data_IF_726724634009
#
_entry.id   IF_726724634009
#
_cell.length_a   1.000
_cell.length_b   1.000
_cell.length_c   1.000
_cell.angle_alpha   90.00
_cell.angle_beta   90.00
_cell.angle_gamma   90.00
#
_symmetry.space_group_name_H-M   'P 1'
#
loop_
_entity.id
_entity.type
_entity.pdbx_description
1 polymer ?
#
# COMPACT_ATOMS: atom_id res chain seq x y z
N UNK A 1 -28.39 11.53 -43.00
CA UNK A 1 -26.64 11.27 -42.36
C UNK A 1 -26.56 12.47 -41.97
N UNK A 2 -25.67 12.15 -40.99
CA UNK A 2 -25.04 13.41 -40.07
C UNK A 2 -23.65 12.64 -40.04
N UNK A 3 -22.94 13.58 -40.16
CA UNK A 3 -21.18 13.51 -39.58
C UNK A 3 -21.08 13.45 -38.65
N UNK A 4 -19.89 13.24 -37.51
CA UNK A 4 -19.51 13.40 -36.74
C UNK A 4 -18.78 14.61 -36.35
N UNK A 5 -18.35 15.42 -35.35
CA UNK A 5 -16.99 16.07 -34.72
C UNK A 5 -17.17 16.06 -33.06
N UNK A 6 -16.31 15.83 -32.51
CA UNK A 6 -14.86 15.85 -32.04
C UNK A 6 -14.59 17.34 -31.10
N UNK A 7 -14.02 16.57 -30.10
CA UNK A 7 -13.12 17.12 -29.03
C UNK A 7 -13.30 18.69 -28.74
N UNK A 8 -12.91 18.78 -27.46
CA UNK A 8 -11.72 19.53 -26.99
C UNK A 8 -11.94 20.59 -26.11
N UNK A 9 -12.39 20.51 -24.80
CA UNK A 9 -12.53 21.64 -23.55
C UNK A 9 -10.53 21.47 -23.62
N UNK A 10 -9.91 23.03 -24.20
CA UNK A 10 -9.21 23.61 -23.98
C UNK A 10 -9.49 24.70 -22.79
N UNK A 11 -8.91 24.75 -21.85
CA UNK A 11 -8.86 26.12 -20.71
C UNK A 11 -8.26 27.28 -21.79
N UNK A 12 -9.39 28.36 -21.46
CA UNK A 12 -8.76 29.11 -22.42
C UNK A 12 -8.52 30.45 -21.38
N UNK A 13 -7.48 31.04 -21.99
CA UNK A 13 -7.06 32.30 -21.13
C UNK A 13 -7.80 33.05 -21.13
N UNK A 14 -8.93 34.08 -20.46
CA UNK A 14 -9.76 35.03 -20.26
C UNK A 14 -8.79 36.60 -20.58
N UNK A 15 -9.21 37.72 -21.96
CA UNK A 15 -9.31 38.42 -21.90
C UNK A 15 -9.49 39.65 -21.13
N UNK A 16 -9.75 41.19 -20.62
CA UNK A 16 -10.07 42.31 -20.44
C UNK A 16 -11.84 42.13 -20.29
N UNK A 17 -12.25 41.61 -21.14
CA UNK A 17 -13.98 41.73 -21.74
C UNK A 17 -14.61 40.71 -21.67
N UNK A 18 -14.18 39.70 -20.44
CA UNK A 18 -15.04 38.81 -20.01
C UNK A 18 -15.91 39.51 -19.21
N UNK A 19 -17.78 38.60 -19.24
CA UNK A 19 -18.79 38.67 -18.56
C UNK A 19 -18.08 38.40 -16.65
N UNK A 20 -18.66 39.60 -15.75
CA UNK A 20 -18.15 39.29 -14.73
C UNK A 20 -18.00 38.23 -14.19
N UNK A 21 -17.24 37.17 -13.68
CA UNK A 21 -17.38 36.09 -13.11
C UNK A 21 -18.45 35.68 -12.34
N UNK A 22 -18.94 34.65 -12.74
CA UNK A 22 -19.74 33.73 -11.83
C UNK A 22 -19.56 34.51 -10.40
N UNK A 23 -20.52 34.61 -9.62
CA UNK A 23 -19.65 34.27 -7.85
C UNK A 23 -19.45 33.01 -7.53
N UNK A 24 -18.17 33.42 -6.86
CA UNK A 24 -17.36 32.38 -6.53
C UNK A 24 -18.53 31.60 -5.58
N UNK A 25 -18.88 29.96 -5.74
CA UNK A 25 -19.64 29.02 -5.15
C UNK A 25 -19.16 29.29 -3.82
N UNK A 26 -20.08 29.54 -2.88
CA UNK A 26 -20.11 29.94 -1.19
C UNK A 26 -19.75 28.60 -0.72
N UNK A 27 -18.57 28.75 -0.12
CA UNK A 27 -17.57 27.58 0.53
C UNK A 27 -18.00 26.94 0.39
N UNK A 28 -18.05 26.00 -0.58
CA UNK A 28 -18.92 24.63 -0.84
C UNK A 28 -17.92 23.73 0.27
N UNK A 29 -19.32 23.11 1.39
CA UNK A 29 -19.67 22.11 2.30
C UNK A 29 -18.51 21.08 1.96
N UNK A 30 -17.18 20.72 2.76
CA UNK A 30 -16.54 19.66 2.05
C UNK A 30 -17.18 18.14 1.94
N UNK A 31 -16.82 17.49 0.99
CA UNK A 31 -17.39 16.40 -0.08
C UNK A 31 -17.48 15.71 1.14
N UNK A 32 -18.91 14.65 1.07
CA UNK A 32 -18.99 13.55 2.37
C UNK A 32 -18.03 12.71 2.72
N UNK A 33 -17.08 12.57 1.70
CA UNK A 33 -15.75 11.86 2.20
C UNK A 33 -14.96 12.20 3.04
N UNK A 34 -14.85 13.37 2.88
CA UNK A 34 -13.86 14.23 3.63
C UNK A 34 -14.55 14.57 5.30
N UNK A 35 -15.90 14.42 5.41
CA UNK A 35 -16.79 14.41 6.42
C UNK A 35 -16.66 13.27 7.02
N UNK A 36 -16.14 12.16 6.43
CA UNK A 36 -16.07 11.11 7.16
C UNK A 36 -14.87 10.57 8.06
N UNK A 37 -13.93 11.28 7.61
CA UNK A 37 -12.48 11.40 8.16
C UNK A 37 -12.11 11.93 9.24
N UNK A 38 -11.32 11.84 10.51
CA UNK A 38 -11.20 12.20 11.62
C UNK A 38 -9.55 12.41 12.08
N UNK A 39 -8.95 13.51 11.93
CA UNK A 39 -7.21 13.62 11.76
C UNK A 39 -6.91 12.60 13.13
N UNK A 40 -7.56 11.94 14.35
CA UNK A 40 -7.47 11.00 15.03
C UNK A 40 -7.48 9.76 14.09
N UNK A 41 -7.91 9.61 13.18
CA UNK A 41 -7.93 8.47 12.53
C UNK A 41 -6.91 8.11 12.21
N UNK A 42 -5.13 8.80 12.03
CA UNK A 42 -4.24 8.50 12.03
C UNK A 42 -3.33 7.84 13.45
N UNK A 43 -4.41 7.89 13.95
CA UNK A 43 -3.42 7.12 15.13
C UNK A 43 -4.25 6.16 15.16
N UNK A 44 -6.00 6.02 15.15
CA UNK A 44 -6.89 5.41 15.56
C UNK A 44 -6.68 3.42 14.51
N UNK A 45 -5.97 4.02 13.43
CA UNK A 45 -5.93 2.73 12.44
C UNK A 45 -4.74 1.74 12.99
N UNK A 46 -3.45 2.52 12.65
CA UNK A 46 -2.27 1.56 13.40
C UNK A 46 -2.46 1.37 14.81
N UNK A 47 -3.49 1.86 15.88
CA UNK A 47 -3.38 1.79 16.93
C UNK A 47 -4.34 0.03 17.03
N UNK A 48 -5.28 0.10 16.25
CA UNK A 48 -5.98 -1.06 15.94
C UNK A 48 -5.45 -2.24 15.35
N UNK A 49 -4.61 -1.68 14.03
CA UNK A 49 -4.26 -3.02 13.59
C UNK A 49 -3.10 -3.39 14.26
N UNK A 50 -1.95 -2.83 15.37
CA UNK A 50 -1.24 -3.41 16.55
C UNK A 50 -1.76 -4.20 17.24
N UNK A 51 -2.70 -3.49 18.10
CA UNK A 51 -3.46 -4.60 18.64
C UNK A 51 -4.04 -5.70 18.27
N UNK A 52 -4.61 -5.88 16.70
CA UNK A 52 -4.92 -7.02 16.24
C UNK A 52 -3.71 -8.05 16.27
N UNK A 53 -2.30 -7.53 15.68
CA UNK A 53 -1.73 -8.26 15.37
C UNK A 53 -1.47 -8.29 16.75
N UNK A 54 -0.58 -7.88 18.01
CA UNK A 54 -0.55 -8.10 19.21
C UNK A 54 -1.52 -9.19 19.59
N UNK A 55 -2.90 -9.31 19.62
CA UNK A 55 -3.83 -10.04 20.16
C UNK A 55 -3.93 -11.65 19.25
N UNK A 56 -3.81 -11.48 17.86
CA UNK A 56 -3.96 -12.88 17.09
C UNK A 56 -1.81 -13.66 17.60
N UNK A 57 -1.29 -12.55 17.50
CA UNK A 57 0.29 -13.17 18.32
C UNK A 57 0.25 -13.97 19.42
N UNK A 58 -0.01 -13.34 20.09
CA UNK A 58 -0.85 -13.80 21.47
C UNK A 58 -0.79 -15.28 21.61
N UNK A 59 -2.44 -15.32 20.64
CA UNK A 59 -3.13 -16.44 20.85
C UNK A 59 -2.69 -17.87 20.03
N UNK A 60 -1.70 -17.08 18.94
CA UNK A 60 -1.17 -18.12 18.29
C UNK A 60 0.07 -18.90 19.16
N UNK A 61 0.88 -17.88 19.89
CA UNK A 61 1.39 -18.73 20.96
C UNK A 61 1.14 -19.34 21.80
N UNK A 62 -0.11 -19.15 22.10
CA UNK A 62 0.14 -20.30 23.30
C UNK A 62 -1.33 -21.05 23.06
N UNK A 63 -1.75 -20.99 21.84
CA UNK A 63 -2.05 -21.95 21.27
C UNK A 63 -1.21 -23.26 20.55
N UNK A 64 -0.04 -22.91 20.05
CA UNK A 64 1.07 -23.19 19.70
C UNK A 64 1.63 -24.12 20.72
N UNK A 65 2.04 -23.38 22.10
CA UNK A 65 1.99 -23.89 23.17
C UNK A 65 1.29 -25.19 23.64
N UNK A 66 0.12 -24.70 24.50
CA UNK A 66 -0.46 -25.79 24.57
C UNK A 66 -0.89 -26.91 23.53
N UNK A 67 -0.24 -26.89 22.11
CA UNK A 67 -1.04 -28.38 21.68
C UNK A 67 0.23 -28.79 21.05
N UNK A 68 1.81 -28.43 21.31
CA UNK A 68 2.93 -28.57 20.58
C UNK A 68 3.86 -28.64 21.30
N UNK A 69 4.16 -28.07 22.62
CA UNK A 69 5.10 -28.00 23.66
C UNK A 69 5.40 -29.30 24.11
N UNK A 70 6.92 -30.07 24.11
CA UNK A 70 7.31 -30.87 24.78
C UNK A 70 6.83 -30.78 26.32
N UNK A 71 6.21 -31.97 26.79
CA UNK A 71 6.13 -31.74 28.73
C UNK A 71 7.10 -30.73 29.62
N UNK A 72 6.39 -30.23 30.16
CA UNK A 72 7.47 -29.44 31.05
C UNK A 72 8.38 -28.07 30.58
N UNK A 73 8.28 -27.93 29.45
CA UNK A 73 8.88 -26.95 28.53
C UNK A 73 7.93 -25.62 28.78
N UNK A 74 8.50 -24.21 29.27
CA UNK A 74 8.36 -23.26 29.98
C UNK A 74 7.38 -22.32 28.37
N UNK A 75 6.44 -21.55 28.94
CA UNK A 75 6.05 -20.92 27.28
C UNK A 75 7.16 -19.65 26.89
N UNK A 76 7.40 -19.25 27.41
CA UNK A 76 8.94 -18.13 27.10
C UNK A 76 9.96 -18.68 26.32
N UNK A 77 10.16 -20.15 26.48
CA UNK A 77 11.39 -20.57 25.81
C UNK A 77 10.86 -21.28 24.43
N UNK A 78 9.22 -21.46 24.64
CA UNK A 78 8.57 -22.18 23.58
C UNK A 78 8.42 -20.49 22.33
N UNK A 79 7.64 -20.17 22.44
CA UNK A 79 7.64 -18.43 22.54
C UNK A 79 8.33 -17.95 21.13
N UNK A 80 9.65 -18.48 22.20
CA UNK A 80 11.21 -17.58 21.18
C UNK A 80 11.43 -18.66 20.10
N UNK A 81 11.19 -19.64 19.75
CA UNK A 81 11.40 -20.81 18.95
C UNK A 81 10.38 -20.54 17.58
N UNK A 82 8.87 -20.31 18.32
CA UNK A 82 7.96 -19.90 17.70
C UNK A 82 7.89 -18.61 16.60
N UNK A 83 8.18 -17.75 17.57
CA UNK A 83 8.58 -16.26 17.08
C UNK A 83 9.52 -15.65 15.81
N UNK A 84 10.54 -16.95 15.82
CA UNK A 84 11.35 -16.68 14.63
C UNK A 84 11.04 -17.17 13.87
N UNK A 85 10.20 -17.96 13.63
CA UNK A 85 9.54 -18.61 12.60
C UNK A 85 8.24 -17.96 11.11
N UNK A 86 8.74 -18.15 9.93
CA UNK A 86 8.64 -17.27 8.83
C UNK A 86 6.76 -17.58 8.70
N UNK A 87 5.98 -18.60 9.39
CA UNK A 87 5.14 -18.65 9.46
C UNK A 87 4.03 -17.43 10.41
N UNK A 88 4.97 -17.67 11.84
CA UNK A 88 4.37 -16.77 13.03
C UNK A 88 4.96 -14.69 12.35
N UNK A 89 5.56 -14.84 11.38
CA UNK A 89 5.91 -13.57 10.95
C UNK A 89 4.60 -13.31 9.99
N UNK A 90 4.21 -13.88 9.12
CA UNK A 90 3.27 -14.15 8.14
C UNK A 90 1.93 -13.98 8.84
N UNK A 91 1.82 -14.47 9.96
CA UNK A 91 0.78 -14.57 10.86
C UNK A 91 0.34 -13.28 11.84
N UNK A 92 1.57 -12.51 12.02
CA UNK A 92 1.75 -11.33 12.46
C UNK A 92 1.23 -10.09 11.40
N UNK A 93 1.66 -10.21 10.23
CA UNK A 93 1.59 -9.70 8.77
C UNK A 93 -0.10 -9.51 8.70
N UNK A 94 -0.27 -10.84 8.59
CA UNK A 94 -1.91 -10.80 8.18
C UNK A 94 -2.36 -10.03 9.39
N UNK A 95 -3.10 -10.31 10.37
CA UNK A 95 -3.42 -9.58 11.47
C UNK A 95 -3.09 -7.93 11.35
N UNK A 96 -1.95 -7.12 11.37
CA UNK A 96 -1.84 -6.14 10.88
C UNK A 96 -2.78 -5.40 9.83
N UNK A 97 -2.64 -6.40 8.60
CA UNK A 97 -2.70 -5.53 7.71
C UNK A 97 -4.83 -5.76 7.59
N UNK A 98 -4.91 -7.23 7.94
CA UNK A 98 -6.61 -6.74 8.29
C UNK A 98 -7.21 -6.15 9.34
N UNK A 99 -6.30 -5.90 10.68
CA UNK A 99 -6.45 -5.06 11.39
C UNK A 99 -6.24 -3.54 10.81
N UNK A 100 -5.73 -2.79 10.23
CA UNK A 100 -5.79 -1.63 9.47
C UNK A 100 -7.31 -1.49 8.96
N UNK A 101 -7.54 -2.58 7.87
CA UNK A 101 -9.24 -2.68 7.48
C UNK A 101 -10.15 -2.94 8.06
N UNK A 102 -9.95 -3.87 9.04
CA UNK A 102 -11.12 -3.92 10.10
C UNK A 102 -11.39 -2.71 11.17
N UNK A 103 -9.96 -2.19 11.30
CA UNK A 103 -10.17 -0.62 11.84
C UNK A 103 -10.92 0.34 11.03
N UNK A 104 -10.10 0.31 9.88
CA UNK A 104 -10.86 1.76 8.78
C UNK A 104 -12.67 1.41 8.65
N UNK A 105 -13.32 -0.18 8.67
CA UNK A 105 -14.12 -0.42 8.07
C UNK A 105 -15.05 0.05 9.82
N UNK A 106 -14.75 -0.49 10.91
CA UNK A 106 -16.16 -0.62 12.12
C UNK A 106 -15.83 1.18 12.15
N UNK A 107 -14.38 2.28 11.91
CA UNK A 107 -14.92 3.58 12.42
C UNK A 107 -15.63 4.33 11.41
N UNK A 108 -15.76 3.53 10.35
CA UNK A 108 -16.47 4.41 9.06
C UNK A 108 -18.07 3.85 9.35
N UNK A 109 -18.07 2.80 10.03
CA UNK A 109 -19.36 2.11 9.98
C UNK A 109 -20.41 2.71 11.20
N UNK A 110 -19.18 2.82 12.89
CA UNK A 110 -19.61 3.55 13.58
C UNK A 110 -20.38 4.89 13.49
N UNK A 111 -19.52 5.67 12.44
CA UNK A 111 -20.54 6.81 11.93
C UNK A 111 -21.09 6.81 11.17
N UNK A 112 -21.71 5.78 10.54
CA UNK A 112 -22.90 5.61 9.35
C UNK A 112 -22.61 5.57 7.63
N UNK A 113 -20.86 5.79 7.87
CA UNK A 113 -20.72 5.36 5.75
C UNK A 113 -20.45 4.32 5.99
N UNK A 114 -20.61 4.11 4.54
CA UNK A 114 -20.12 2.73 3.45
C UNK A 114 -18.46 2.97 3.68
N UNK A 115 -17.92 1.85 3.63
CA UNK A 115 -16.53 1.51 3.30
C UNK A 115 -16.32 2.14 1.50
N UNK A 116 -17.34 1.41 0.63
CA UNK A 116 -17.31 1.57 -0.61
C UNK A 116 -17.60 2.90 -0.93
N UNK A 117 -17.83 3.91 -0.63
CA UNK A 117 -18.60 4.89 -1.06
C UNK A 117 -17.62 6.25 -0.55
N UNK A 118 -16.93 6.00 0.10
CA UNK A 118 -15.85 6.52 0.81
C UNK A 118 -14.80 6.28 -0.03
N UNK A 119 -14.18 5.42 0.17
CA UNK A 119 -12.73 5.08 -0.97
C UNK A 119 -12.48 4.35 -2.00
N UNK A 120 -13.90 3.27 -2.45
CA UNK A 120 -14.22 2.40 -3.99
C UNK A 120 -15.08 3.10 -4.59
N UNK A 121 -14.68 4.16 -4.80
CA UNK A 121 -15.99 4.64 -5.86
C UNK A 121 -15.90 3.99 -7.13
N UNK A 122 -16.66 3.47 -8.19
CA UNK A 122 -16.84 3.13 -9.49
C UNK A 122 -15.83 3.78 -10.23
N UNK A 123 -14.88 3.02 -11.05
CA UNK A 123 -14.36 3.66 -11.81
C UNK A 123 -13.94 2.52 -13.29
N UNK A 124 -14.07 3.42 -14.40
CA UNK A 124 -14.05 2.65 -15.52
C UNK A 124 -12.50 1.48 -16.08
N UNK A 125 -13.11 0.45 -16.68
CA UNK A 125 -11.93 -0.37 -16.90
C UNK A 125 -11.16 0.03 -17.34
N UNK A 126 -10.85 1.02 -18.75
CA UNK A 126 -9.69 1.86 -19.05
C UNK A 126 -8.86 2.37 -17.91
N UNK A 127 -9.46 2.97 -16.77
CA UNK A 127 -8.51 3.68 -16.39
C UNK A 127 -8.16 2.68 -14.89
N UNK A 128 -9.03 1.27 -14.67
CA UNK A 128 -8.19 0.40 -13.92
C UNK A 128 -6.92 -0.35 -14.55
N UNK A 129 -7.41 -0.84 -16.07
CA UNK A 129 -6.13 -1.05 -16.98
C UNK A 129 -5.22 -0.12 -17.10
N UNK A 130 -5.24 0.99 -17.24
CA UNK A 130 -4.51 1.84 -17.10
C UNK A 130 -3.58 2.35 -15.85
N UNK A 131 -3.96 1.70 -14.66
CA UNK A 131 -2.99 1.79 -13.67
C UNK A 131 -2.57 0.38 -13.31
N UNK A 132 -3.18 -1.19 -13.75
CA UNK A 132 -2.25 -1.65 -14.04
C UNK A 132 -0.86 -1.94 -14.55
N UNK A 133 -1.39 -1.37 -15.97
CA UNK A 133 -0.11 -1.16 -16.94
C UNK A 133 1.00 0.00 -16.40
N UNK A 134 0.24 0.97 -15.68
CA UNK A 134 1.40 1.78 -15.12
C UNK A 134 1.87 0.89 -13.87
N UNK A 135 1.40 0.11 -13.00
CA UNK A 135 2.24 -0.77 -11.85
C UNK A 135 3.34 -1.67 -12.39
N UNK A 136 3.00 -2.49 -13.79
CA UNK A 136 3.44 -3.42 -14.48
C UNK A 136 5.17 -2.34 -14.81
N UNK A 137 4.78 -0.78 -15.89
CA UNK A 137 5.71 -0.16 -15.97
C UNK A 137 6.78 -0.04 -15.11
N UNK A 138 6.14 0.57 -13.85
CA UNK A 138 6.90 0.70 -12.74
C UNK A 138 7.97 -0.34 -12.14
N UNK A 139 7.52 -1.36 -12.06
CA UNK A 139 8.09 -2.42 -11.60
C UNK A 139 9.15 -2.85 -12.46
N UNK A 140 8.85 -2.66 -13.94
CA UNK A 140 10.13 -2.94 -14.97
C UNK A 140 10.83 -1.99 -14.85
N UNK A 141 10.44 -0.95 -14.46
CA UNK A 141 11.52 0.38 -14.24
C UNK A 141 12.70 0.40 -13.08
N UNK A 142 11.58 -0.17 -11.82
CA UNK A 142 12.61 -0.36 -10.79
C UNK A 142 14.05 -1.64 -10.88
N UNK A 143 12.82 -2.79 -11.25
CA UNK A 143 14.10 -3.58 -11.73
C UNK A 143 15.31 -3.46 -12.31
N UNK A 144 14.81 -2.67 -13.50
CA UNK A 144 16.25 -2.06 -14.84
C UNK A 144 16.72 -1.26 -13.70
N UNK A 145 16.31 0.05 -12.94
CA UNK A 145 17.20 0.98 -12.17
C UNK A 145 18.36 0.39 -10.92
N UNK A 146 17.80 -1.04 -10.58
CA UNK A 146 18.50 -1.68 -9.56
C UNK A 146 19.73 -2.76 -10.32
N UNK A 147 19.11 -3.11 -11.45
CA UNK A 147 20.56 -3.36 -12.53
C UNK A 147 21.67 -2.89 -12.72
N UNK A 148 21.26 -1.00 -12.79
CA UNK A 148 22.61 0.01 -12.88
C UNK A 148 23.38 -0.17 -11.90
N UNK A 149 23.32 -0.45 -10.59
CA UNK A 149 23.46 -0.14 -9.42
C UNK A 149 25.26 -0.85 -9.29
N UNK A 150 25.66 -0.92 -8.50
CA UNK A 150 27.50 -1.50 -8.20
C UNK A 150 27.42 -2.73 -8.45
N UNK A 151 27.70 -3.84 -8.22
CA UNK A 151 27.72 -5.44 -8.42
C UNK A 151 27.64 -5.86 -6.88
N UNK A 152 28.69 -5.11 -5.99
CA UNK A 152 28.54 -4.95 -4.44
C UNK A 152 27.21 -5.04 -4.22
N UNK A 153 26.39 -3.99 -4.33
CA UNK A 153 25.20 -3.22 -4.10
C UNK A 153 24.58 -4.47 -4.19
N UNK A 154 24.39 -4.48 -5.56
CA UNK A 154 23.48 -5.80 -6.31
C UNK A 154 23.44 -7.25 -5.54
N UNK A 155 24.91 -7.81 -5.11
CA UNK A 155 24.65 -8.52 -4.13
C UNK A 155 24.26 -8.80 -3.03
N UNK A 156 24.60 -7.46 -2.17
CA UNK A 156 24.26 -7.24 -0.87
C UNK A 156 22.16 -7.37 -0.76
N UNK A 157 22.24 -6.63 -1.88
CA UNK A 157 20.35 -6.82 -1.99
C UNK A 157 19.61 -8.17 -2.72
N UNK A 158 20.76 -8.92 -2.86
CA UNK A 158 20.23 -10.33 -3.63
C UNK A 158 20.37 -11.09 -2.11
N UNK A 159 21.32 -11.27 -1.15
CA UNK A 159 21.48 -11.44 -0.34
C UNK A 159 20.34 -11.79 0.91
N UNK A 160 20.09 -9.82 1.26
CA UNK A 160 18.86 -9.42 2.03
C UNK A 160 17.61 -10.37 1.36
N UNK A 161 17.46 -10.45 0.05
CA UNK A 161 16.15 -10.90 -0.30
C UNK A 161 16.20 -12.23 -0.21
N UNK A 162 17.29 -12.73 -0.29
CA UNK A 162 17.80 -14.73 -0.49
C UNK A 162 17.11 -14.73 1.81
N UNK A 163 17.18 -13.93 2.05
CA UNK A 163 17.23 -14.25 3.69
C UNK A 163 15.57 -14.21 4.15
N UNK A 164 14.93 -13.59 3.09
CA UNK A 164 13.36 -13.21 3.03
C UNK A 164 12.39 -14.31 2.41
N UNK A 165 13.46 -14.95 1.33
CA UNK A 165 12.82 -15.68 0.31
C UNK A 165 11.87 -16.75 1.07
N UNK A 166 10.67 -17.36 0.23
CA UNK A 166 9.93 -18.29 0.70
C UNK A 166 10.66 -19.74 0.68
N UNK A 167 10.92 -20.37 1.35
CA UNK A 167 11.43 -22.02 1.49
C UNK A 167 10.36 -23.24 0.68
N UNK A 168 8.97 -22.56 1.11
CA UNK A 168 8.01 -23.98 0.45
C UNK A 168 7.12 -23.02 -0.26
N UNK A 169 6.11 -23.90 -1.38
CA UNK A 169 5.12 -23.42 -2.17
C UNK A 169 4.24 -22.39 -1.66
N UNK A 170 3.87 -23.39 0.00
CA UNK A 170 3.20 -22.58 0.90
C UNK A 170 3.46 -21.26 1.21
N UNK A 171 4.53 -21.45 1.54
CA UNK A 171 5.27 -19.81 1.98
C UNK A 171 5.11 -18.64 0.98
N UNK A 172 5.43 -19.50 -0.44
CA UNK A 172 5.19 -18.36 -1.53
C UNK A 172 3.95 -18.05 -1.88
N UNK A 173 3.16 -18.75 -2.08
CA UNK A 173 1.46 -18.40 -2.07
C UNK A 173 0.79 -17.38 -0.79
N UNK A 174 1.10 -17.92 0.21
CA UNK A 174 1.36 -16.76 1.18
C UNK A 174 1.89 -15.19 1.30
N UNK A 175 2.73 -15.02 1.00
CA UNK A 175 3.78 -13.97 0.95
C UNK A 175 3.39 -13.49 -0.44
N UNK A 176 2.55 -13.96 -1.13
CA UNK A 176 2.26 -13.43 -2.52
C UNK A 176 0.86 -13.05 -2.52
N UNK A 177 -0.09 -13.45 -1.51
CA UNK A 177 -1.43 -13.06 -1.12
C UNK A 177 -1.49 -11.88 0.00
N UNK A 178 -0.29 -12.10 0.71
CA UNK A 178 0.11 -10.71 1.68
C UNK A 178 0.47 -9.34 1.05
N UNK A 179 1.42 -9.80 0.14
CA UNK A 179 2.57 -8.60 -0.80
C UNK A 179 1.26 -8.35 -1.97
N UNK A 180 0.71 -8.84 -2.75
CA UNK A 180 -0.05 -8.15 -3.67
C UNK A 180 -1.50 -7.86 -3.67
N UNK A 181 -2.37 -8.20 -2.44
CA UNK A 181 -3.88 -7.96 -2.12
C UNK A 181 -3.52 -7.24 -1.05
N UNK A 182 -3.04 -8.15 -0.15
CA UNK A 182 -3.52 -7.47 1.75
C UNK A 182 -2.63 -6.12 1.81
N UNK A 183 -1.20 -6.38 1.90
CA UNK A 183 -0.65 -5.05 1.94
C UNK A 183 -1.10 -3.51 1.14
N UNK A 184 -1.48 -3.87 -0.79
CA UNK A 184 -1.53 -3.23 -1.23
C UNK A 184 -3.22 -2.35 -0.31
N UNK A 185 -4.08 -3.17 -0.26
CA UNK A 185 -5.47 -2.95 0.21
C UNK A 185 -5.07 -2.00 1.53
N UNK A 186 -4.73 -2.59 2.61
CA UNK A 186 -4.49 -2.04 3.41
C UNK A 186 -3.46 -0.49 3.69
N UNK A 187 -2.68 -0.69 3.19
CA UNK A 187 -1.76 0.66 3.09
C UNK A 187 -2.24 1.74 2.26
N UNK A 188 -3.27 1.52 1.12
CA UNK A 188 -3.77 2.52 0.24
C UNK A 188 -4.75 3.50 0.72
N UNK A 189 -5.46 1.96 2.00
CA UNK A 189 -6.40 3.06 3.01
C UNK A 189 -6.13 3.73 3.94
N UNK A 190 -4.59 3.19 4.40
CA UNK A 190 -4.22 4.17 5.27
C UNK A 190 -3.13 5.50 4.55
N UNK A 191 -2.62 5.40 3.57
CA UNK A 191 -1.73 6.45 3.01
C UNK A 191 -2.36 7.57 2.55
N UNK A 192 -3.02 7.08 1.32
CA UNK A 192 -3.92 7.58 0.49
C UNK A 192 -5.51 7.83 0.33
N UNK A 193 -6.17 7.15 1.49
CA UNK A 193 -7.52 6.68 1.81
C UNK A 193 -7.81 7.90 3.08
N UNK A 194 -6.56 8.02 4.07
CA UNK A 194 -6.97 8.90 5.72
C UNK A 194 -5.43 9.61 5.40
N UNK A 195 -4.61 9.75 5.09
CA UNK A 195 -3.54 10.62 5.51
C UNK A 195 -3.77 11.85 4.52
N UNK A 196 -3.35 11.34 3.05
CA UNK A 196 -3.40 12.07 2.29
C UNK A 196 -4.77 12.80 2.04
N UNK A 197 -5.65 12.17 2.22
CA UNK A 197 -7.13 13.12 2.02
C UNK A 197 -7.44 14.28 2.84
N UNK A 198 -7.04 13.78 4.00
CA UNK A 198 -6.74 14.53 5.62
C UNK A 198 -5.27 16.08 4.82
N UNK A 199 -4.42 15.87 4.35
CA UNK A 199 -3.61 16.58 4.39
C UNK A 199 -3.76 17.71 3.32
N UNK A 200 -4.12 16.91 2.10
CA UNK A 200 -4.85 17.53 0.79
C UNK A 200 -5.87 18.27 0.96
N UNK A 201 -7.15 18.43 2.71
CA UNK A 201 -8.02 19.40 2.94
C UNK A 201 -7.16 20.76 3.17
N UNK A 202 -6.11 20.81 3.65
CA UNK A 202 -5.25 22.16 4.41
C UNK A 202 -3.82 22.65 3.11
N UNK A 203 -2.97 21.32 2.97
CA UNK A 203 -1.71 22.10 1.94
C UNK A 203 -2.01 21.38 0.35
N UNK A 204 -1.26 21.74 -0.24
CA UNK A 204 -1.43 21.66 -1.68
C UNK A 204 -1.16 20.39 -2.24
N UNK A 205 -1.60 19.93 -3.32
CA UNK A 205 -1.55 18.65 -3.24
C UNK A 205 0.19 18.16 -3.36
N UNK A 206 0.87 18.99 -3.72
CA UNK A 206 2.29 18.15 -4.02
C UNK A 206 3.16 18.24 -2.76
N UNK A 207 2.70 19.13 -1.41
CA UNK A 207 3.06 18.90 -0.35
C UNK A 207 2.70 17.31 0.36
N UNK A 208 1.26 17.17 0.44
CA UNK A 208 0.20 16.51 0.67
C UNK A 208 0.50 15.01 0.35
N UNK A 209 0.77 14.88 -1.31
CA UNK A 209 1.53 13.54 -1.76
C UNK A 209 3.17 13.33 -1.68
N UNK A 210 4.00 14.41 -1.50
CA UNK A 210 5.24 14.42 -1.14
C UNK A 210 5.91 14.11 0.31
N UNK A 211 4.35 14.43 1.58
CA UNK A 211 4.55 14.15 2.71
C UNK A 211 4.23 12.47 2.64
N UNK A 212 3.15 12.34 1.96
CA UNK A 212 2.33 10.69 2.46
C UNK A 212 3.46 9.97 1.59
N UNK A 213 4.09 10.13 0.56
CA UNK A 213 4.84 9.10 0.09
C UNK A 213 6.33 9.22 1.11
N UNK A 214 6.88 10.10 1.52
CA UNK A 214 8.19 10.24 2.66
C UNK A 214 7.33 9.58 3.56
N UNK A 215 6.13 9.26 3.70
CA UNK A 215 6.25 8.11 5.21
C UNK A 215 6.05 6.73 4.58
N UNK A 216 5.58 6.60 3.43
CA UNK A 216 5.11 5.70 2.48
C UNK A 216 6.61 4.53 2.71
N UNK A 217 7.64 5.55 2.35
CA UNK A 217 9.15 5.05 1.83
C UNK A 217 9.88 4.95 3.15
N UNK A 218 9.25 5.76 4.01
CA UNK A 218 9.88 5.35 5.28
C UNK A 218 9.44 4.34 6.51
N UNK A 219 8.04 3.44 6.14
CA UNK A 219 8.01 2.54 6.89
C UNK A 219 8.12 1.26 5.82
N UNK A 220 9.04 1.06 4.80
CA UNK A 220 9.16 0.15 4.26
C UNK A 220 10.52 -0.13 5.16
N UNK A 221 11.18 1.01 5.94
CA UNK A 221 12.49 0.82 7.14
C UNK A 221 13.34 0.23 6.04
N UNK A 222 13.82 0.54 4.63
CA UNK A 222 14.94 -0.05 3.69
C UNK A 222 16.03 1.23 4.13
N UNK A 223 16.11 2.10 4.82
CA UNK A 223 17.45 2.92 4.88
C UNK A 223 17.56 2.75 6.45
N UNK A 224 17.00 2.02 7.13
CA UNK A 224 17.34 1.60 8.50
C UNK A 224 17.90 -0.30 8.64
N UNK A 225 17.21 -0.88 7.64
CA UNK A 225 17.90 -2.33 7.28
C UNK A 225 19.04 -2.36 6.47
N UNK A 226 19.24 -1.71 5.45
CA UNK A 226 19.75 -1.38 4.51
C UNK A 226 21.12 -0.44 4.74
N UNK A 227 21.95 0.39 5.62
CA UNK A 227 22.28 1.39 4.79
C UNK A 227 23.29 1.24 3.90
N UNK A 228 23.42 2.63 3.31
CA UNK A 228 24.37 2.59 2.18
C UNK A 228 23.62 2.64 0.53
N UNK A 229 23.99 2.87 -0.79
CA UNK A 229 23.68 3.07 -1.64
C UNK A 229 22.11 2.24 -1.94
N UNK A 230 22.46 0.93 -1.95
CA UNK A 230 21.25 0.32 -1.97
C UNK A 230 19.89 0.73 -1.31
N UNK A 231 19.83 1.28 0.19
CA UNK A 231 18.55 1.23 1.21
C UNK A 231 18.72 2.82 0.42
N UNK A 232 19.17 3.74 0.23
CA UNK A 232 19.03 4.81 -0.35
C UNK A 232 18.29 4.69 -1.82
N UNK A 233 18.51 4.16 -2.39
CA UNK A 233 17.79 3.80 -3.69
C UNK A 233 16.85 3.27 -3.64
N UNK A 234 15.90 1.80 -2.88
CA UNK A 234 14.72 1.19 -2.70
C UNK A 234 13.99 2.50 -2.13
N UNK A 235 14.63 3.27 -1.30
CA UNK A 235 13.76 4.30 -0.35
C UNK A 235 13.08 5.05 -1.36
N UNK A 236 14.14 5.89 -2.08
CA UNK A 236 13.41 7.05 -3.52
C UNK A 236 13.03 6.18 -4.35
N UNK A 237 12.71 5.09 -4.59
CA UNK A 237 12.26 4.02 -5.96
C UNK A 237 10.56 4.09 -5.26
N UNK A 238 10.61 3.52 -4.38
CA UNK A 238 9.32 3.38 -3.34
C UNK A 238 8.51 4.99 -2.67
N UNK A 239 9.49 5.47 -2.60
CA UNK A 239 8.93 7.56 -2.39
C UNK A 239 8.29 7.91 -3.92
N UNK A 240 9.08 7.11 -5.09
CA UNK A 240 8.06 7.74 -6.26
C UNK A 240 7.06 7.00 -6.57
N UNK A 241 6.93 5.81 -6.40
CA UNK A 241 5.85 4.91 -6.38
C UNK A 241 4.55 5.67 -5.50
N UNK A 242 5.20 5.51 -4.41
CA UNK A 242 4.00 6.14 -3.31
C UNK A 242 3.47 7.69 -3.69
N UNK A 243 4.44 8.59 -4.46
CA UNK A 243 4.13 9.69 -5.03
C UNK A 243 3.13 9.30 -6.08
N UNK A 244 3.02 8.57 -7.37
CA UNK A 244 2.20 8.44 -8.22
C UNK A 244 1.08 7.99 -7.61
N UNK A 245 1.44 6.38 -6.71
CA UNK A 245 -0.54 6.32 -6.00
C UNK A 245 -0.95 7.50 -5.43
N UNK A 246 -0.27 8.60 -5.29
CA UNK A 246 -1.23 9.57 -4.54
C UNK A 246 -1.77 10.11 -5.97
N UNK A 247 -1.28 10.54 -7.14
CA UNK A 247 -1.72 11.32 -8.03
C UNK A 247 -3.02 9.90 -8.38
N UNK A 248 -3.08 9.33 -8.55
CA UNK A 248 -4.22 8.05 -9.46
C UNK A 248 -5.11 8.26 -8.28
N UNK A 249 -4.93 8.05 -7.04
CA UNK A 249 -5.90 8.14 -6.13
C UNK A 249 -6.86 9.55 -6.03
N UNK A 250 -6.05 10.60 -6.20
CA UNK A 250 -6.57 11.92 -6.89
C UNK A 250 -6.84 12.03 -8.26
N UNK A 251 -6.70 11.76 -9.24
CA UNK A 251 -7.58 11.83 -10.15
C UNK A 251 -8.24 10.91 -10.62
N UNK A 252 -8.58 9.63 -9.94
CA UNK A 252 -10.02 8.84 -10.36
C UNK A 252 -11.13 8.97 -9.23
N UNK A 253 -10.09 9.91 -7.91
CA UNK A 253 -11.15 10.24 -6.88
C UNK A 253 -11.39 8.48 -5.95
N UNK A 254 -10.84 7.61 -5.89
CA UNK A 254 -10.73 6.36 -5.93
C UNK A 254 -9.89 5.65 -5.49
N UNK A 255 -9.16 4.60 -4.48
CA UNK A 255 -8.27 3.94 -4.23
C UNK A 255 -8.66 2.31 -4.79
N UNK A 256 -9.78 2.35 -5.63
CA UNK A 256 -9.82 0.96 -6.63
C UNK A 256 -8.40 1.14 -7.67
N UNK A 257 -8.13 2.63 -8.21
CA UNK A 257 -7.25 2.45 -9.14
C UNK A 257 -5.38 2.51 -8.37
N UNK A 258 -5.82 3.10 -7.56
CA UNK A 258 -3.71 2.99 -6.81
C UNK A 258 -4.12 1.83 -6.18
N UNK A 259 -4.72 1.11 -5.79
CA UNK A 259 -4.84 -0.32 -5.21
C UNK A 259 -4.48 -1.31 -6.07
N UNK A 260 -5.21 -1.13 -7.61
CA UNK A 260 -4.53 -2.46 -8.34
C UNK A 260 -3.36 -1.76 -9.40
N UNK A 261 -2.52 -0.47 -8.85
CA UNK A 261 -1.52 -0.03 -9.79
C UNK A 261 -0.64 -0.93 -8.48
N UNK A 262 -0.79 -0.63 -7.31
CA UNK A 262 0.45 -1.27 -6.25
C UNK A 262 0.19 -2.63 -6.39
N UNK A 263 -1.03 -3.43 -6.27
CA UNK A 263 -0.95 -4.81 -6.35
C UNK A 263 -0.40 -5.57 -7.88
N UNK A 264 -0.42 -4.78 -8.99
CA UNK A 264 0.47 -5.07 -9.93
C UNK A 264 2.06 -4.60 -9.98
N UNK A 265 2.34 -3.93 -9.36
CA UNK A 265 3.37 -3.46 -9.04
C UNK A 265 4.19 -4.62 -8.03
N UNK A 266 3.66 -5.16 -6.93
CA UNK A 266 3.92 -6.16 -6.20
C UNK A 266 4.04 -7.44 -7.08
N UNK A 267 2.78 -7.60 -7.70
CA UNK A 267 3.14 -9.01 -8.15
C UNK A 267 3.77 -9.23 -9.35
N UNK A 268 4.57 -8.11 -10.37
CA UNK A 268 5.72 -8.24 -11.51
C UNK A 268 6.92 -8.59 -10.33
N UNK A 269 7.08 -7.80 -8.98
CA UNK A 269 7.97 -7.81 -8.19
C UNK A 269 8.05 -9.32 -7.91
N UNK A 270 7.44 -9.60 -7.24
CA UNK A 270 7.19 -11.04 -6.31
C UNK A 270 7.09 -12.55 -7.16
N UNK A 271 6.09 -12.37 -8.37
CA UNK A 271 5.31 -12.95 -8.61
C UNK A 271 6.66 -14.11 -9.59
N UNK A 272 7.52 -13.66 -10.05
CA UNK A 272 8.68 -14.67 -10.93
C UNK A 272 9.18 -15.23 -9.57
N UNK A 273 9.75 -15.09 -8.39
CA UNK A 273 10.03 -15.98 -7.66
C UNK A 273 8.86 -17.15 -7.02
N UNK A 274 7.83 -16.60 -6.76
CA UNK A 274 6.72 -17.77 -6.66
C UNK A 274 6.74 -18.45 -7.63
N UNK A 275 6.23 -18.10 -8.74
CA UNK A 275 6.11 -19.24 -9.85
C UNK A 275 7.90 -20.07 -9.73
N UNK A 276 8.94 -19.36 -10.21
CA UNK A 276 9.98 -20.28 -10.31
C UNK A 276 9.82 -21.49 -9.04
N UNK A 277 9.57 -21.02 -8.08
CA UNK A 277 9.49 -22.01 -6.72
C UNK A 277 8.76 -23.02 -6.80
N UNK A 278 7.14 -22.63 -7.37
CA UNK A 278 6.13 -23.98 -7.50
C UNK A 278 6.39 -24.41 -8.93
N UNK A 279 7.20 -23.85 -9.79
CA UNK A 279 7.60 -24.32 -10.84
C UNK A 279 8.85 -25.37 -10.87
N UNK A 280 9.39 -25.59 -9.54
CA UNK A 280 10.86 -26.21 -9.54
C UNK A 280 11.54 -25.91 -10.14
N UNK A 281 11.73 -24.59 -10.84
CA UNK A 281 12.83 -24.18 -11.48
C UNK A 281 14.09 -23.76 -10.85
N UNK A 282 15.29 -23.67 -11.00
CA UNK A 282 16.17 -23.60 -10.63
C UNK A 282 16.39 -22.47 -10.44
N UNK A 283 16.66 -21.33 -8.87
CA UNK A 283 16.73 -20.10 -8.70
C UNK A 283 17.82 -19.82 -8.84
#
# INVERSE_FOLDING_TARGET
MRPPAEAGSRVAIRGSDAPPAEPEPAEAAPPARLRALRWYDLGLLPAGAVSAAFIVATAALLIDWYLNAPEGLGLRFWARGTSATVWFAYTVELALYAGFILTGFLLLRLRGYRLSGVYFAPVGWRSLSAAGGLGAIFAGLFMWLLSLLPAETQQELMEKSELLSPSSSAEALTLFFIAVLLAPLAEELYFRGVMFRLLSSRISFVASAGLTAALFSLAHGHLFMLPGLGGWTLSILIFVVGFVLAGLARLTGSLRASVIMHGVYNAVLVGPSVVALIAGWPA
#
